data_IF_760057151149
#
_entry.id   IF_760057151149
#
_cell.length_a   1.000
_cell.length_b   1.000
_cell.length_c   1.000
_cell.angle_alpha   90.00
_cell.angle_beta   90.00
_cell.angle_gamma   90.00
#
_symmetry.space_group_name_H-M   'P 1'
#
loop_
_entity.id
_entity.type
_entity.pdbx_description
1 polymer ?
#
# COMPACT_ATOMS: atom_id res chain seq x y z
N UNK A 1 -9.90 28.48 -15.70
CA UNK A 1 -8.64 27.83 -15.86
C UNK A 1 -7.47 28.78 -15.52
N UNK A 2 -7.06 28.52 -14.85
CA UNK A 2 -5.59 29.11 -14.61
C UNK A 2 -4.30 28.66 -15.03
N UNK A 3 -3.34 29.07 -15.13
CA UNK A 3 -2.03 27.96 -15.30
C UNK A 3 -1.70 27.56 -14.12
N UNK A 4 -2.15 27.71 -13.24
CA UNK A 4 -1.53 27.04 -12.02
C UNK A 4 -2.67 25.37 -12.20
N UNK A 5 -3.57 25.84 -12.34
CA UNK A 5 -4.58 24.66 -12.47
C UNK A 5 -4.09 23.73 -13.43
N UNK A 6 -4.13 24.01 -14.80
CA UNK A 6 -3.66 23.22 -15.75
C UNK A 6 -2.38 22.49 -15.12
N UNK A 7 -1.46 23.25 -14.79
CA UNK A 7 -0.15 22.31 -14.31
C UNK A 7 -0.21 21.25 -13.44
N UNK A 8 -1.07 21.45 -12.12
CA UNK A 8 -1.41 20.21 -11.23
C UNK A 8 -2.49 19.02 -12.13
N UNK A 9 -3.43 19.27 -12.94
CA UNK A 9 -4.15 18.67 -13.85
C UNK A 9 -3.27 17.95 -14.97
N UNK A 10 -1.97 18.36 -15.37
CA UNK A 10 -1.18 18.32 -16.39
C UNK A 10 -0.52 16.89 -16.15
N UNK A 11 -0.31 15.90 -17.60
CA UNK A 11 0.46 14.69 -17.17
C UNK A 11 1.57 14.03 -16.61
N UNK A 12 2.39 15.46 -16.12
CA UNK A 12 3.61 14.50 -14.77
C UNK A 12 2.83 14.07 -13.52
N UNK A 13 1.54 14.43 -13.09
CA UNK A 13 0.81 14.09 -12.14
C UNK A 13 -0.38 12.73 -12.59
N UNK A 14 -0.14 12.16 -13.66
CA UNK A 14 -0.87 11.44 -14.12
C UNK A 14 0.00 9.55 -13.77
N UNK A 15 -0.76 8.64 -13.30
CA UNK A 15 -0.21 7.16 -12.90
C UNK A 15 -1.02 6.15 -13.58
N UNK A 16 -0.71 4.86 -13.55
CA UNK A 16 -1.71 4.02 -13.75
C UNK A 16 -1.80 3.60 -15.30
N UNK A 17 -1.32 2.09 -15.88
CA UNK A 17 -1.75 2.39 -17.49
C UNK A 17 -1.58 3.66 -18.25
N UNK A 18 -0.53 3.56 -18.71
CA UNK A 18 0.21 4.87 -19.51
C UNK A 18 -0.13 6.17 -19.43
N UNK A 19 -0.51 6.76 -17.92
CA UNK A 19 -0.68 8.11 -17.43
C UNK A 19 -2.04 8.08 -17.99
N UNK A 20 -3.10 7.75 -17.83
CA UNK A 20 -4.60 7.75 -17.78
C UNK A 20 -5.29 7.98 -16.52
N UNK A 21 -4.62 7.84 -15.45
CA UNK A 21 -5.33 8.27 -14.06
C UNK A 21 -4.58 9.25 -13.04
N UNK A 22 -5.37 10.02 -12.54
CA UNK A 22 -4.31 11.16 -12.15
C UNK A 22 -4.32 10.85 -10.81
N UNK A 23 -3.09 11.30 -10.06
CA UNK A 23 -2.28 10.15 -9.11
C UNK A 23 -3.00 10.07 -7.79
N UNK A 24 -4.33 11.18 -7.85
CA UNK A 24 -5.01 11.26 -6.39
C UNK A 24 -6.34 10.16 -6.84
N UNK A 25 -6.54 9.81 -8.32
CA UNK A 25 -7.29 8.81 -8.41
C UNK A 25 -6.49 7.42 -8.57
N UNK A 26 -5.68 7.14 -8.96
CA UNK A 26 -4.47 6.51 -8.85
C UNK A 26 -4.64 5.92 -6.74
N UNK A 27 -4.63 6.69 -6.30
CA UNK A 27 -4.02 6.45 -5.11
C UNK A 27 -5.01 5.65 -4.24
N UNK A 28 -6.70 6.48 -4.64
CA UNK A 28 -7.87 6.12 -4.45
C UNK A 28 -7.92 4.53 -4.23
N UNK A 29 -7.50 4.53 -6.05
CA UNK A 29 -8.02 2.87 -6.61
C UNK A 29 -6.97 1.87 -6.03
N UNK A 30 -5.88 2.43 -5.46
CA UNK A 30 -5.14 1.57 -4.64
C UNK A 30 -5.81 0.87 -3.60
N UNK A 31 -5.74 2.11 -2.39
CA UNK A 31 -6.58 1.67 -1.69
C UNK A 31 -8.04 0.69 -1.30
N UNK A 32 -8.87 1.11 -2.05
CA UNK A 32 -9.89 0.12 -3.28
C UNK A 32 -9.66 -1.19 -3.27
N UNK A 33 -8.18 -1.23 -3.61
CA UNK A 33 -7.87 -2.85 -3.76
C UNK A 33 -7.29 -3.19 -3.03
N UNK A 34 -6.47 -2.84 -1.48
CA UNK A 34 -6.41 -3.32 -0.59
C UNK A 34 -7.56 -3.28 0.22
N UNK A 35 -8.68 -2.74 0.20
CA UNK A 35 -10.12 -3.00 0.98
C UNK A 35 -10.26 -4.58 0.56
N UNK A 36 -10.61 -4.30 -0.87
CA UNK A 36 -10.75 -5.80 -1.65
C UNK A 36 -10.02 -6.85 -1.47
N UNK A 37 -8.72 -6.52 -1.45
CA UNK A 37 -7.76 -7.65 -0.74
C UNK A 37 -8.07 -8.41 0.16
N UNK A 38 -8.67 -7.23 1.56
CA UNK A 38 -8.95 -7.50 3.01
C UNK A 38 -9.97 -8.21 2.93
N UNK A 39 -10.95 -8.09 2.14
CA UNK A 39 -12.47 -8.86 2.15
C UNK A 39 -12.35 -9.99 1.72
N UNK A 40 -10.92 -10.22 0.63
CA UNK A 40 -11.15 -11.80 -0.09
C UNK A 40 -10.33 -12.29 0.64
N UNK A 41 -9.47 -11.96 1.37
CA UNK A 41 -8.28 -12.80 2.83
C UNK A 41 -9.80 -13.31 3.74
N UNK A 42 -10.27 -12.19 4.26
CA UNK A 42 -11.48 -12.56 5.67
C UNK A 42 -12.49 -13.17 5.04
N UNK A 43 -13.03 -13.37 4.09
CA UNK A 43 -14.10 -14.29 3.69
C UNK A 43 -13.44 -15.34 3.26
N UNK A 44 -12.39 -15.66 2.62
CA UNK A 44 -11.65 -16.97 2.21
C UNK A 44 -10.86 -17.60 3.83
N UNK A 45 -10.82 -16.71 4.73
CA UNK A 45 -10.62 -17.62 6.56
C UNK A 45 -11.38 -17.89 7.09
N UNK A 46 -12.49 -17.31 7.07
CA UNK A 46 -14.16 -17.50 7.41
C UNK A 46 -14.53 -18.80 7.05
N UNK A 47 -14.32 -18.99 5.67
CA UNK A 47 -15.11 -19.59 4.66
C UNK A 47 -14.28 -21.40 4.68
N UNK A 48 -12.56 -21.39 4.98
CA UNK A 48 -12.27 -22.33 4.96
C UNK A 48 -11.48 -23.03 5.91
N UNK A 49 -11.09 -21.81 6.69
CA UNK A 49 -10.44 -22.35 7.90
C UNK A 49 -10.84 -22.65 9.30
N UNK A 50 -11.79 -22.18 9.64
CA UNK A 50 -13.10 -22.11 10.60
C UNK A 50 -12.37 -21.74 12.15
N UNK A 51 -11.27 -21.18 11.93
CA UNK A 51 -10.88 -20.69 13.37
C UNK A 51 -9.36 -19.44 12.92
N UNK A 52 -9.68 -18.05 12.91
CA UNK A 52 -8.80 -17.05 12.96
C UNK A 52 -7.62 -17.55 13.92
N UNK A 53 -6.37 -18.24 12.91
CA UNK A 53 -4.96 -18.20 13.98
C UNK A 53 -4.62 -17.00 13.87
N UNK A 54 -3.66 -16.66 15.34
CA UNK A 54 -3.43 -15.60 15.92
C UNK A 54 -2.36 -14.85 15.30
N UNK A 55 -1.50 -15.63 13.53
CA UNK A 55 -1.21 -14.70 12.61
C UNK A 55 -1.65 -13.91 11.96
N UNK A 56 -2.65 -14.78 11.50
CA UNK A 56 -4.52 -13.91 10.61
C UNK A 56 -4.75 -12.47 11.36
N UNK A 57 -5.33 -12.85 12.90
CA UNK A 57 -5.55 -11.67 13.78
C UNK A 57 -4.54 -10.63 13.71
N UNK A 58 -2.99 -10.96 13.39
CA UNK A 58 -1.84 -9.79 13.49
C UNK A 58 -2.25 -9.52 12.09
N UNK A 59 -2.10 -10.17 11.08
CA UNK A 59 -2.23 -9.66 9.76
C UNK A 59 -3.40 -8.97 9.07
N UNK A 60 -4.65 -8.93 9.65
CA UNK A 60 -5.94 -8.64 9.58
C UNK A 60 -5.90 -7.05 10.35
N UNK A 61 -5.26 -7.28 11.64
CA UNK A 61 -5.43 -6.29 12.38
C UNK A 61 -4.51 -4.77 11.59
N UNK A 62 -3.20 -5.20 11.20
CA UNK A 62 -2.27 -4.57 10.64
C UNK A 62 -2.88 -3.85 9.50
N UNK A 63 -3.72 -4.72 8.66
CA UNK A 63 -3.83 -4.78 7.05
C UNK A 63 -5.15 -3.44 7.97
N UNK A 64 -6.19 -3.59 8.55
CA UNK A 64 -7.13 -2.56 9.42
C UNK A 64 -6.30 -1.27 9.60
N UNK A 65 -5.43 -1.21 10.71
CA UNK A 65 -4.46 -0.05 10.67
C UNK A 65 -4.27 0.68 9.74
N UNK A 66 -3.37 0.09 8.35
CA UNK A 66 -3.10 1.02 7.01
C UNK A 66 -4.39 1.05 6.83
N UNK A 67 -5.71 0.93 6.79
CA UNK A 67 -6.80 1.30 6.03
C UNK A 67 -7.24 1.92 6.77
N UNK A 68 -7.43 2.04 8.36
CA UNK A 68 -8.21 3.53 8.67
C UNK A 68 -7.02 4.60 8.96
N UNK A 69 -5.63 4.68 8.34
CA UNK A 69 -4.95 5.63 8.30
C UNK A 69 -5.19 6.17 6.64
N UNK A 70 -4.91 5.29 5.69
CA UNK A 70 -5.29 5.84 4.56
C UNK A 70 -6.82 6.31 3.97
N UNK A 71 -7.29 5.64 4.44
CA UNK A 71 -9.21 6.15 4.22
C UNK A 71 -9.17 8.01 3.98
N UNK A 72 -8.95 8.47 5.53
CA UNK A 72 -9.17 9.77 6.07
C UNK A 72 -8.11 10.46 5.39
N UNK A 73 -7.13 9.80 4.93
CA UNK A 73 -6.08 10.74 4.16
C UNK A 73 -6.34 11.03 2.74
N UNK A 74 -6.89 10.07 1.70
CA UNK A 74 -7.32 10.16 0.79
C UNK A 74 -9.05 10.54 0.62
N UNK A 75 -9.65 10.13 1.46
CA UNK A 75 -11.24 10.57 1.21
C UNK A 75 -11.95 12.14 1.77
N UNK A 76 -10.98 12.33 2.63
CA UNK A 76 -11.60 13.43 3.70
C UNK A 76 -11.79 14.24 2.61
N UNK A 77 -12.69 15.43 2.61
CA UNK A 77 -13.06 16.20 1.87
C UNK A 77 -12.22 17.77 2.46
N UNK A 78 -12.04 17.87 3.55
CA UNK A 78 -11.19 19.03 4.28
C UNK A 78 -9.28 18.87 4.30
N UNK A 79 -9.06 19.55 3.12
CA UNK A 79 -8.15 19.50 1.89
C UNK A 79 -7.04 19.87 2.96
N UNK A 80 -6.66 20.31 4.38
CA UNK A 80 -5.48 20.88 4.56
C UNK A 80 -4.72 20.11 5.84
N UNK A 81 -5.78 18.97 6.53
CA UNK A 81 -4.82 17.86 7.43
C UNK A 81 -3.96 16.60 6.79
N UNK A 82 -4.21 16.68 5.57
CA UNK A 82 -4.19 15.78 4.32
C UNK A 82 -2.40 14.85 4.43
N UNK A 83 -1.27 15.97 4.87
CA UNK A 83 -0.55 15.37 5.22
C UNK A 83 0.20 14.46 6.12
N UNK A 84 -0.20 14.65 7.53
CA UNK A 84 -0.14 14.29 8.71
C UNK A 84 -0.31 12.32 8.41
N UNK A 85 -1.20 12.19 8.36
CA UNK A 85 -1.62 10.88 8.11
C UNK A 85 -0.96 10.18 6.72
N UNK A 86 -0.35 10.74 6.12
CA UNK A 86 0.23 9.95 4.63
C UNK A 86 1.65 9.31 5.41
N UNK A 87 2.25 9.86 6.59
CA UNK A 87 3.73 9.54 6.61
C UNK A 87 3.24 8.19 7.13
N UNK A 88 2.55 8.56 8.26
CA UNK A 88 2.55 6.95 9.33
C UNK A 88 1.79 6.15 8.36
N UNK A 89 0.94 6.42 6.86
CA UNK A 89 0.89 4.60 6.20
C UNK A 89 1.89 4.51 5.59
N UNK A 90 2.79 5.44 4.70
CA UNK A 90 3.58 5.17 4.39
C UNK A 90 4.63 4.27 5.27
N UNK A 91 5.44 4.44 6.50
CA UNK A 91 6.29 4.10 7.27
C UNK A 91 5.33 2.70 7.33
N UNK A 92 4.01 2.30 7.46
CA UNK A 92 3.41 0.80 7.51
C UNK A 92 3.60 0.43 6.25
N UNK A 93 3.47 1.02 5.21
CA UNK A 93 3.72 -0.06 3.72
C UNK A 93 5.24 -0.35 3.42
N UNK A 94 6.12 0.76 4.13
CA UNK A 94 7.86 0.16 3.84
C UNK A 94 7.99 -1.08 4.55
N UNK A 95 7.31 -1.06 6.29
CA UNK A 95 7.68 -2.57 6.73
C UNK A 95 6.58 -3.33 6.36
N UNK A 96 5.25 -3.41 5.45
CA UNK A 96 4.93 -4.27 4.45
C UNK A 96 5.66 -5.18 3.80
N UNK A 97 6.49 -4.48 2.89
CA UNK A 97 7.30 -4.45 2.17
C UNK A 97 8.36 -5.33 2.28
N UNK A 98 8.70 -4.45 3.37
CA UNK A 98 10.42 -5.39 4.25
C UNK A 98 9.99 -6.64 4.57
N UNK A 99 8.56 -7.14 5.29
CA UNK A 99 8.56 -8.27 5.71
C UNK A 99 8.08 -8.97 4.46
N UNK A 100 7.73 -8.65 3.59
CA UNK A 100 7.62 -9.84 2.47
C UNK A 100 8.94 -9.86 2.12
N UNK A 101 9.40 -9.09 1.37
CA UNK A 101 11.08 -9.65 0.97
C UNK A 101 11.52 -10.49 2.30
N UNK A 102 11.94 -9.72 3.46
CA UNK A 102 12.40 -11.19 4.29
C UNK A 102 11.88 -12.51 4.18
N UNK A 103 10.07 -12.77 4.31
CA UNK A 103 9.59 -13.89 4.06
C UNK A 103 9.57 -14.54 2.73
N UNK A 104 10.41 -13.83 1.57
CA UNK A 104 10.78 -14.82 0.02
C UNK A 104 11.82 -15.16 0.39
N UNK A 105 12.96 -14.03 0.92
CA UNK A 105 14.34 -14.62 1.18
C UNK A 105 14.10 -15.74 2.06
N UNK A 106 13.57 -15.59 3.08
CA UNK A 106 13.75 -17.24 3.97
C UNK A 106 13.07 -18.38 3.61
N UNK A 107 12.34 -18.49 2.70
CA UNK A 107 11.50 -19.56 1.25
C UNK A 107 12.42 -19.74 0.82
N UNK A 108 13.27 -18.75 -0.59
CA UNK A 108 13.91 -19.16 -0.91
C UNK A 108 15.35 -19.68 -0.10
N UNK A 109 15.65 -19.02 0.94
CA UNK A 109 16.90 -19.90 1.62
C UNK A 109 16.54 -21.21 2.37
N UNK A 110 15.23 -21.16 2.60
CA UNK A 110 14.91 -22.84 3.12
C UNK A 110 14.97 -23.64 1.94
N UNK A 111 14.44 -23.30 0.90
CA UNK A 111 14.55 -24.24 -0.90
C UNK A 111 16.14 -24.48 -1.17
N UNK A 112 17.07 -23.72 -0.84
CA UNK A 112 18.10 -24.10 -1.38
C UNK A 112 19.07 -24.90 -0.63
N UNK A 113 18.50 -24.82 0.87
CA UNK A 113 19.48 -25.67 1.97
C UNK A 113 19.73 -26.80 2.15
N UNK A 114 18.86 -27.44 0.59
CA UNK A 114 18.48 -29.03 1.16
C UNK A 114 17.26 -29.54 1.90
N UNK A 115 17.37 -30.99 2.64
CA UNK A 115 16.75 -31.77 3.09
C UNK A 115 16.33 -31.29 4.44
N UNK A 116 17.37 -30.55 5.19
CA UNK A 116 16.97 -29.51 6.09
C UNK A 116 16.00 -28.41 6.60
N UNK A 117 16.49 -27.88 4.97
CA UNK A 117 15.51 -26.82 4.76
C UNK A 117 13.97 -26.87 4.32
N UNK A 118 14.10 -28.02 3.40
CA UNK A 118 12.21 -28.73 3.07
C UNK A 118 11.84 -29.24 4.45
N UNK A 119 12.50 -29.82 5.78
CA UNK A 119 11.73 -29.58 6.62
C UNK A 119 11.51 -28.62 7.34
N UNK A 120 11.92 -27.41 7.73
CA UNK A 120 12.04 -26.44 8.60
C UNK A 120 10.47 -25.70 7.51
N UNK A 121 10.92 -25.70 6.39
CA UNK A 121 9.42 -25.23 5.22
C UNK A 121 8.33 -25.90 5.66
N UNK A 122 8.27 -27.34 5.45
CA UNK A 122 7.00 -27.72 5.87
C UNK A 122 6.42 -27.51 6.88
N UNK A 123 7.62 -27.42 8.24
CA UNK A 123 7.27 -26.98 9.39
C UNK A 123 6.27 -25.27 9.45
N UNK A 124 7.29 -25.03 8.52
CA UNK A 124 6.26 -23.24 8.30
C UNK A 124 4.61 -23.45 7.66
N UNK A 125 4.88 -24.27 6.86
CA UNK A 125 3.67 -24.03 5.78
C UNK A 125 2.33 -24.64 6.14
N UNK A 126 2.71 -26.34 7.02
CA UNK A 126 2.03 -26.24 8.04
C UNK A 126 1.35 -25.86 9.34
N UNK A 127 1.90 -24.79 9.38
CA UNK A 127 2.47 -24.01 11.21
C UNK A 127 1.26 -22.52 10.45
N UNK A 128 0.95 -22.55 8.99
CA UNK A 128 0.00 -21.19 8.34
C UNK A 128 -1.30 -22.43 7.65
N UNK A 129 -1.16 -23.55 7.36
CA UNK A 129 -1.79 -23.97 6.82
C UNK A 129 -2.53 -25.70 7.43
N UNK A 130 -2.91 -25.79 8.20
CA UNK A 130 -3.16 -26.55 9.59
C UNK A 130 -3.64 -27.90 8.92
N UNK A 131 -4.26 -28.01 8.01
CA UNK A 131 -5.30 -28.85 7.12
C UNK A 131 -4.27 -29.12 5.75
N UNK A 132 -3.00 -28.99 5.15
CA UNK A 132 -2.24 -29.68 3.69
C UNK A 132 -2.17 -31.20 4.01
N UNK A 133 -2.13 -31.74 3.38
CA UNK A 133 -1.70 -33.43 2.40
C UNK A 133 -0.62 -33.09 2.57
N UNK A 134 0.51 -34.12 2.87
CA UNK A 134 1.82 -34.02 2.43
C UNK A 134 1.94 -34.01 1.09
N UNK A 135 1.11 -34.58 0.42
CA UNK A 135 1.65 -35.14 -1.25
C UNK A 135 1.19 -33.25 -1.77
N UNK A 136 0.96 -32.51 -1.36
CA UNK A 136 0.74 -31.21 -1.79
C UNK A 136 1.50 -29.72 -1.20
N UNK A 137 2.47 -30.31 -0.39
CA UNK A 137 3.21 -29.21 0.16
C UNK A 137 4.33 -28.29 -1.06
N UNK A 138 4.62 -29.14 -1.95
CA UNK A 138 5.46 -28.60 -3.19
C UNK A 138 4.86 -27.56 -3.42
N UNK A 139 3.98 -27.49 -3.62
CA UNK A 139 2.20 -26.65 -4.53
C UNK A 139 1.68 -25.78 -4.46
N UNK A 140 1.65 -26.00 -2.09
CA UNK A 140 1.50 -24.99 -1.57
C UNK A 140 2.44 -24.02 -1.27
N UNK A 141 3.78 -24.65 -1.09
CA UNK A 141 5.06 -23.86 -1.20
C UNK A 141 4.81 -22.83 -2.51
N UNK A 142 4.66 -23.19 -2.94
CA UNK A 142 4.99 -22.39 -5.02
C UNK A 142 4.17 -21.03 -4.74
N UNK A 143 2.74 -21.72 -4.29
CA UNK A 143 1.23 -20.99 -4.68
C UNK A 143 1.94 -19.94 -3.28
N UNK A 144 2.74 -20.20 -2.25
CA UNK A 144 2.74 -19.35 -0.88
C UNK A 144 3.88 -18.09 -1.54
N UNK A 145 4.70 -18.40 -1.88
CA UNK A 145 5.76 -17.91 -2.99
C UNK A 145 5.04 -16.80 -3.85
N UNK A 146 4.40 -17.23 -4.61
CA UNK A 146 3.60 -16.74 -5.76
C UNK A 146 2.57 -15.38 -5.21
N UNK A 147 1.67 -15.68 -4.27
CA UNK A 147 1.06 -14.80 -3.47
C UNK A 147 2.24 -13.61 -3.01
N UNK A 148 3.19 -13.92 -1.79
CA UNK A 148 4.08 -13.54 -1.34
C UNK A 148 4.99 -12.11 -2.16
N UNK A 149 5.51 -12.87 -3.66
CA UNK A 149 5.92 -12.52 -4.78
C UNK A 149 4.54 -10.85 -5.46
N UNK A 150 3.63 -11.43 -5.34
CA UNK A 150 2.38 -10.20 -5.86
C UNK A 150 2.11 -9.26 -5.00
N UNK A 151 1.90 -9.89 -3.62
CA UNK A 151 2.04 -8.80 -2.73
C UNK A 151 2.80 -8.08 -2.11
N UNK A 152 4.34 -8.33 -2.87
CA UNK A 152 5.21 -7.03 -2.63
C UNK A 152 5.86 -6.42 -3.95
N UNK A 153 4.59 -6.63 -4.95
CA UNK A 153 4.78 -5.54 -6.30
C UNK A 153 3.86 -4.59 -5.81
N UNK A 154 2.62 -5.32 -5.71
CA UNK A 154 1.30 -4.68 -5.15
C UNK A 154 2.06 -3.72 -4.00
N UNK A 155 2.00 -4.04 -2.72
CA UNK A 155 2.85 -3.00 -1.85
C UNK A 155 3.48 -1.74 -2.54
N UNK A 156 4.88 -2.61 -2.61
CA UNK A 156 5.99 -1.28 -3.51
C UNK A 156 4.77 -0.32 -4.80
N UNK A 157 4.42 -0.75 -5.51
CA UNK A 157 2.90 0.08 -6.00
C UNK A 157 2.20 1.04 -5.49
N UNK A 158 1.56 0.68 -4.48
CA UNK A 158 1.18 1.16 -3.49
C UNK A 158 1.68 2.54 -2.82
N UNK A 159 2.97 2.27 -2.53
CA UNK A 159 4.10 2.38 -1.89
C UNK A 159 4.45 4.13 -2.44
N UNK A 160 4.97 3.20 -3.79
CA UNK A 160 5.31 4.50 -4.93
C UNK A 160 4.41 5.69 -5.82
N UNK A 161 3.05 4.84 -5.19
CA UNK A 161 1.74 6.19 -5.82
C UNK A 161 1.42 6.77 -4.63
N UNK A 162 1.69 6.48 -3.61
CA UNK A 162 1.48 7.87 -2.25
C UNK A 162 2.79 8.55 -2.39
N UNK A 163 3.67 7.77 -2.21
CA UNK A 163 5.49 9.13 -2.19
C UNK A 163 4.86 10.22 -3.32
N UNK A 164 4.62 9.56 -4.56
CA UNK A 164 4.41 10.81 -5.66
C UNK A 164 2.98 11.65 -5.14
N UNK A 165 1.93 11.13 -4.59
CA UNK A 165 0.76 11.75 -4.19
C UNK A 165 1.05 12.86 -2.72
N UNK A 166 2.53 12.41 -2.17
CA UNK A 166 2.37 13.27 -1.17
C UNK A 166 3.26 14.25 -1.78
N UNK A 167 4.04 14.12 -2.39
CA UNK A 167 5.06 14.90 -3.49
C UNK A 167 4.06 15.97 -3.81
N UNK A 168 2.98 15.62 -4.72
CA UNK A 168 2.05 16.49 -5.51
C UNK A 168 1.00 17.25 -4.45
N UNK A 169 0.80 16.67 -3.14
CA UNK A 169 0.45 17.76 -2.52
C UNK A 169 1.04 18.74 -1.73
N UNK A 170 2.20 18.51 -1.75
CA UNK A 170 3.60 19.48 -1.10
C UNK A 170 4.06 20.69 -2.06
N UNK A 171 4.11 20.33 -3.28
CA UNK A 171 4.12 21.26 -3.82
C UNK A 171 3.11 22.12 -4.47
N UNK A 172 1.65 21.51 -4.36
CA UNK A 172 0.40 21.90 -4.40
C UNK A 172 0.24 22.91 -3.15
N UNK A 173 0.60 22.50 -1.97
CA UNK A 173 0.48 23.72 -0.87
C UNK A 173 1.33 24.74 -0.86
N UNK A 174 2.53 24.21 -1.48
CA UNK A 174 3.99 25.52 -1.60
C UNK A 174 3.47 26.24 -2.46
N UNK A 175 2.75 26.15 -3.63
CA UNK A 175 1.99 26.99 -4.79
C UNK A 175 0.83 27.68 -4.33
N UNK A 176 -0.04 27.18 -3.63
CA UNK A 176 -1.31 28.17 -2.85
C UNK A 176 -0.75 28.96 -1.84
N UNK A 177 0.29 28.95 -1.37
CA UNK A 177 1.17 29.76 -0.24
C UNK A 177 1.32 30.47 -1.06
N UNK A 178 2.44 30.39 -1.96
CA UNK A 178 3.09 31.35 -3.30
C UNK A 178 2.14 32.26 -3.51
N UNK A 179 1.03 32.06 -4.34
CA UNK A 179 0.16 33.08 -5.14
C UNK A 179 -0.99 33.69 -3.92
N UNK A 180 -1.03 33.04 -2.85
CA UNK A 180 -2.02 33.94 -1.46
C UNK A 180 -1.20 34.98 -0.98
N UNK A 181 0.27 34.83 -0.91
CA UNK A 181 1.54 35.98 -0.59
C UNK A 181 1.56 36.92 -1.43
N UNK A 182 1.44 36.41 -3.07
CA UNK A 182 1.58 37.85 -3.97
C UNK A 182 0.60 38.23 -4.22
N UNK A 183 -0.71 37.75 -4.01
CA UNK A 183 -2.02 38.41 -3.59
C UNK A 183 -1.48 39.79 -2.67
N UNK A 184 -1.53 39.10 -1.53
CA UNK A 184 -1.29 39.90 -0.33
C UNK A 184 -0.32 41.74 -1.01
N UNK A 185 0.98 40.55 -1.29
CA UNK A 185 1.92 41.93 -2.12
C UNK A 185 1.29 42.84 -2.83
N UNK A 186 0.31 42.38 -3.77
CA UNK A 186 -0.37 43.12 -4.66
C UNK A 186 -0.88 44.00 -4.21
N UNK A 187 -2.08 43.39 -3.42
CA UNK A 187 -2.89 44.42 -2.77
C UNK A 187 -2.83 45.93 -1.86
N UNK A 188 -1.40 45.30 -1.27
CA UNK A 188 -0.68 46.27 -0.56
C UNK A 188 -0.27 47.62 -1.41
N UNK A 189 0.80 47.12 -2.43
CA UNK A 189 1.18 48.24 -3.42
C UNK A 189 0.05 48.58 -3.90
N UNK A 190 -0.97 48.40 -4.61
CA UNK A 190 -2.18 48.81 -5.21
C UNK A 190 -3.17 49.88 -4.22
N UNK A 191 -3.04 49.96 -2.87
CA UNK A 191 -3.47 50.52 -1.79
C UNK A 191 -2.64 52.17 -1.43
N UNK A 192 -1.65 52.04 -2.35
CA UNK A 192 -0.78 53.41 -2.38
C UNK A 192 -0.59 54.01 -3.56
#
# INVERSE_FOLDING_TARGET
>A
MTDSERHFLGEEWRACCGRRLHIVQAARAAVVADVAKLAAESVYFVSHIGHLDAVCCVQLSWSLLALSLAIPALFSAEGQRKHRNLLPFIVLKVVECVVCACVLLLIFLLGVSGPIGYSALDWLIRWKYRRIEEKDVLTFTLATFLVISLLLVLNCYVLFTICRLREYFRLKALHLYSEHRNQIIRSLIRVQ
#
